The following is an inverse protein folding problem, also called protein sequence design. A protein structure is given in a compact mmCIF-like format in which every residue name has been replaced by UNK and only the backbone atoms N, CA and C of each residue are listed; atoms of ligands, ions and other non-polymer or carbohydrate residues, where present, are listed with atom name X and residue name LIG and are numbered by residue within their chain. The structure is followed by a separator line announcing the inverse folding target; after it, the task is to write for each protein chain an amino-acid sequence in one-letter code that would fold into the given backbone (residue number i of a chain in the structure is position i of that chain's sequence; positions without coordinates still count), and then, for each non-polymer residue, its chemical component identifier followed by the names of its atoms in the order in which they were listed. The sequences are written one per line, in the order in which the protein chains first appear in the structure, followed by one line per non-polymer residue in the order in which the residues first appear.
data_IF_105912166906
#
_entry.id   IF_105912166906
#
_cell.length_a   1.000
_cell.length_b   1.000
_cell.length_c   1.000
_cell.angle_alpha   90.00
_cell.angle_beta   90.00
_cell.angle_gamma   90.00
#
_symmetry.space_group_name_H-M   'P 1'
#
loop_
_entity.id
_entity.type
_entity.pdbx_description
1 polymer ?
#
# COMPACT_ATOMS: atom_id res chain seq x y z
N UNK A 1 11.82 5.93 -28.88
CA UNK A 1 11.54 5.02 -27.86
C UNK A 1 12.72 4.02 -27.34
N UNK A 2 13.75 4.26 -26.64
CA UNK A 2 14.35 2.72 -26.70
C UNK A 2 14.21 1.76 -25.84
N UNK A 3 14.19 0.60 -26.37
CA UNK A 3 13.78 -0.78 -25.74
C UNK A 3 13.77 -0.94 -23.96
N UNK A 4 13.52 -0.59 -22.89
CA UNK A 4 14.20 -1.18 -21.74
C UNK A 4 14.05 -2.69 -21.86
N UNK A 5 15.36 -3.72 -22.13
CA UNK A 5 15.53 -4.88 -21.54
C UNK A 5 15.35 -5.30 -20.23
N UNK A 6 14.28 -6.21 -20.26
CA UNK A 6 14.20 -7.12 -18.59
C UNK A 6 14.56 -8.28 -18.52
N UNK A 7 15.25 -8.86 -17.74
CA UNK A 7 15.74 -10.37 -17.33
C UNK A 7 14.62 -10.92 -16.65
N UNK A 8 13.87 -11.41 -16.93
CA UNK A 8 12.95 -12.47 -16.24
C UNK A 8 13.78 -14.26 -15.91
N UNK A 9 13.25 -14.90 -14.73
CA UNK A 9 13.45 -16.15 -14.98
C UNK A 9 12.26 -16.63 -15.98
N UNK A 10 12.46 -17.84 -16.55
CA UNK A 10 11.87 -18.62 -17.50
C UNK A 10 10.41 -18.98 -16.55
N UNK A 11 10.25 -19.34 -15.51
CA UNK A 11 8.82 -19.35 -14.84
C UNK A 11 7.94 -18.33 -14.92
N UNK A 12 9.06 -17.25 -14.53
CA UNK A 12 8.19 -15.84 -14.60
C UNK A 12 7.42 -15.39 -15.68
N UNK A 13 8.21 -15.68 -16.97
CA UNK A 13 7.87 -15.19 -18.69
C UNK A 13 6.21 -15.71 -18.54
N UNK A 14 6.34 -17.64 -18.00
CA UNK A 14 5.57 -18.14 -18.60
C UNK A 14 4.18 -17.87 -17.72
N UNK A 15 4.53 -17.32 -16.45
CA UNK A 15 2.91 -16.90 -15.98
C UNK A 15 2.73 -15.60 -16.39
N UNK A 16 3.47 -14.62 -16.78
CA UNK A 16 3.27 -13.16 -17.22
C UNK A 16 2.78 -13.47 -18.85
N UNK A 17 2.94 -14.62 -19.49
CA UNK A 17 2.01 -14.90 -20.86
C UNK A 17 1.03 -15.23 -20.30
N UNK A 18 0.77 -16.37 -19.72
CA UNK A 18 -0.52 -16.89 -18.85
C UNK A 18 -1.41 -15.96 -18.79
N UNK A 19 -1.02 -14.31 -17.43
CA UNK A 19 -2.06 -13.68 -17.08
C UNK A 19 -2.28 -12.95 -18.39
N UNK A 20 -1.57 -12.55 -19.04
CA UNK A 20 -1.50 -11.61 -20.02
C UNK A 20 -2.52 -12.37 -21.12
N UNK A 21 -2.50 -13.56 -21.47
CA UNK A 21 -3.46 -13.91 -22.28
C UNK A 21 -4.92 -14.20 -21.38
N UNK A 22 -5.20 -14.69 -19.96
CA UNK A 22 -6.44 -14.12 -19.41
C UNK A 22 -7.09 -12.89 -19.68
N UNK A 23 -6.07 -11.70 -19.19
CA UNK A 23 -6.75 -10.32 -19.20
C UNK A 23 -6.62 -10.10 -20.91
N UNK A 24 -6.96 -10.62 -21.84
CA UNK A 24 -6.59 -9.99 -22.75
C UNK A 24 -5.89 -8.64 -23.30
N UNK A 25 -4.62 -8.72 -22.81
CA UNK A 25 -3.72 -7.64 -23.04
C UNK A 25 -2.50 -8.40 -23.01
N UNK A 26 -1.67 -6.84 -23.60
CA UNK A 26 0.08 -8.06 -23.51
C UNK A 26 0.78 -7.74 -22.20
N UNK A 27 2.15 -8.69 -22.77
CA UNK A 27 3.02 -8.62 -21.29
C UNK A 27 3.74 -7.57 -21.27
N UNK A 28 3.90 -6.10 -21.89
CA UNK A 28 4.04 -5.04 -21.46
C UNK A 28 3.07 -3.75 -21.01
N UNK A 29 1.39 -4.13 -21.41
CA UNK A 29 0.80 -3.34 -20.24
C UNK A 29 0.75 -4.11 -18.94
N UNK A 30 0.32 -5.56 -18.79
CA UNK A 30 0.70 -6.09 -17.52
C UNK A 30 1.58 -5.26 -17.12
N UNK A 31 2.80 -5.51 -17.23
CA UNK A 31 3.96 -5.00 -16.43
C UNK A 31 3.90 -3.48 -16.39
N UNK A 32 3.30 -2.43 -17.03
CA UNK A 32 3.36 -1.38 -16.84
C UNK A 32 2.15 -1.10 -15.51
N UNK A 33 1.24 -1.81 -15.69
CA UNK A 33 0.02 -1.93 -14.47
C UNK A 33 0.79 -2.05 -13.32
N UNK A 34 1.40 -3.13 -13.12
CA UNK A 34 1.58 -4.18 -12.14
C UNK A 34 3.00 -2.82 -11.51
N UNK A 35 3.53 -2.25 -11.90
CA UNK A 35 4.89 -1.08 -11.64
C UNK A 35 4.00 0.51 -10.95
N UNK A 36 2.58 0.38 -11.87
CA UNK A 36 2.07 1.88 -11.67
C UNK A 36 1.31 1.33 -10.41
N UNK A 37 1.07 0.08 -10.09
CA UNK A 37 0.23 -0.18 -8.87
C UNK A 37 1.45 -0.20 -7.38
N UNK A 38 2.41 -0.80 -7.72
CA UNK A 38 3.51 -0.91 -7.19
C UNK A 38 3.95 0.36 -6.75
N UNK A 39 4.31 1.80 -7.17
CA UNK A 39 4.13 2.78 -6.86
C UNK A 39 2.88 3.26 -6.34
N UNK A 40 1.96 3.15 -6.39
CA UNK A 40 0.62 3.81 -6.03
C UNK A 40 0.77 2.98 -4.63
N UNK A 41 0.93 1.57 -4.32
CA UNK A 41 0.98 0.98 -2.82
C UNK A 41 2.55 1.71 -2.22
N UNK A 42 3.47 2.12 -2.94
CA UNK A 42 4.65 2.84 -2.25
C UNK A 42 4.01 4.12 -1.68
N UNK A 43 3.67 4.56 -1.93
CA UNK A 43 2.70 6.18 -2.38
C UNK A 43 1.26 6.27 -0.91
N UNK A 44 0.81 4.82 -1.33
CA UNK A 44 0.10 4.67 -0.05
C UNK A 44 0.51 3.92 0.80
N UNK A 45 1.75 3.52 1.25
CA UNK A 45 2.17 3.62 2.45
C UNK A 45 2.59 4.55 3.03
N UNK A 46 2.40 5.95 2.80
CA UNK A 46 2.41 7.22 2.83
C UNK A 46 0.82 7.04 3.77
N UNK A 47 0.78 5.88 4.71
CA UNK A 47 -0.43 5.92 5.74
C UNK A 47 0.27 7.82 6.52
N UNK A 48 0.35 8.68 6.85
CA UNK A 48 0.86 10.12 7.77
C UNK A 48 1.82 9.03 8.79
N UNK A 49 3.36 9.35 8.86
CA UNK A 49 3.57 8.33 10.03
C UNK A 49 2.97 8.60 11.08
N UNK A 50 3.81 8.01 12.25
CA UNK A 50 2.71 7.73 13.15
C UNK A 50 2.81 9.07 13.78
N UNK A 51 4.21 9.36 13.57
CA UNK A 51 4.67 11.19 14.01
C UNK A 51 3.90 12.53 13.54
N UNK A 52 3.69 12.30 12.23
CA UNK A 52 2.43 13.05 11.88
C UNK A 52 1.42 12.99 12.17
N UNK A 53 0.51 11.81 12.42
CA UNK A 53 -0.56 11.68 13.11
C UNK A 53 -0.77 12.14 14.18
N UNK A 54 0.48 11.82 14.78
CA UNK A 54 -0.02 12.79 16.71
C UNK A 54 0.40 13.42 16.19
N UNK A 55 1.02 14.60 15.80
CA UNK A 55 1.09 16.14 15.41
C UNK A 55 0.40 16.55 15.35
N UNK A 56 -1.08 16.23 14.23
CA UNK A 56 -2.20 16.20 13.36
C UNK A 56 -3.14 15.68 14.27
N UNK A 57 -3.35 14.91 15.37
CA UNK A 57 -3.91 14.60 16.43
C UNK A 57 -3.98 15.26 17.85
N UNK A 58 -2.88 15.88 17.78
CA UNK A 58 -2.27 16.52 19.43
C UNK A 58 -3.11 17.62 19.57
N UNK A 59 -4.00 17.50 20.79
CA UNK A 59 -4.93 18.58 21.09
C UNK A 59 -6.19 18.51 20.41
N UNK A 60 -6.71 17.45 19.94
CA UNK A 60 -7.91 17.05 19.12
C UNK A 60 -8.63 17.01 20.61
N UNK A 61 -8.38 16.52 21.36
CA UNK A 61 -8.94 15.39 22.67
C UNK A 61 -8.98 16.96 23.48
N UNK A 62 -10.18 17.17 23.92
CA UNK A 62 -10.65 18.60 24.64
C UNK A 62 -11.17 17.82 26.05
N UNK A 63 -11.20 16.40 26.34
CA UNK A 63 -11.97 16.20 27.48
C UNK A 63 -10.60 16.32 28.88
N UNK A 64 -11.01 16.09 30.07
CA UNK A 64 -10.34 15.51 30.81
C UNK A 64 -9.27 14.60 30.35
N UNK A 65 -8.66 13.94 31.35
CA UNK A 65 -7.09 13.00 31.41
C UNK A 65 -7.83 12.13 30.23
N UNK A 66 -7.06 12.04 29.12
CA UNK A 66 -6.87 10.95 28.09
C UNK A 66 -6.61 9.67 28.22
N UNK A 67 -5.65 9.78 29.38
CA UNK A 67 -5.34 8.21 29.46
C UNK A 67 -6.19 7.60 30.63
N UNK A 68 -6.58 8.10 31.69
CA UNK A 68 -7.98 7.66 32.51
C UNK A 68 -9.34 7.03 31.47
N UNK A 69 -9.68 7.95 30.30
CA UNK A 69 -10.58 7.72 29.27
C UNK A 69 -10.51 6.62 28.42
N UNK A 70 -9.20 6.72 28.26
CA UNK A 70 -8.64 4.83 27.56
C UNK A 70 -8.82 3.97 27.92
N UNK A 71 -8.01 4.01 29.41
CA UNK A 71 -8.13 2.89 30.57
C UNK A 71 -9.87 2.42 30.79
N UNK A 72 -10.73 3.26 30.70
CA UNK A 72 -12.34 2.88 30.93
C UNK A 72 -12.67 1.95 29.66
N UNK A 73 -12.51 2.79 28.78
CA UNK A 73 -12.74 2.34 27.76
C UNK A 73 -12.49 0.88 27.46
N UNK A 74 -11.15 0.39 27.28
CA UNK A 74 -10.78 -0.37 26.92
C UNK A 74 -10.77 -1.98 28.20
N UNK A 75 -11.02 -1.05 29.73
CA UNK A 75 -11.85 -1.95 30.44
C UNK A 75 -13.22 -2.68 30.15
N UNK A 76 -13.98 -2.07 29.31
CA UNK A 76 -15.40 -2.26 28.56
C UNK A 76 -14.97 -3.28 27.75
N UNK A 77 -14.05 -3.78 26.93
CA UNK A 77 -13.69 -5.06 26.27
C UNK A 77 -13.49 -6.09 26.51
N UNK A 78 -13.10 -6.04 27.96
CA UNK A 78 -12.16 -7.52 28.38
C UNK A 78 -13.22 -8.29 29.47
#
# INVERSE_FOLDING_TARGET
MSPNEIILEPADLRWLEMKAKENKTTIAALIGQAVKRMRQEEDKAEYPSFELLLEQTRGIWKGSDGLEYQQIIRGEWA
#
